data_IF_169904558280
#
_entry.id   IF_169904558280
#
_cell.length_a   1.000
_cell.length_b   1.000
_cell.length_c   1.000
_cell.angle_alpha   90.00
_cell.angle_beta   90.00
_cell.angle_gamma   90.00
#
_symmetry.space_group_name_H-M   'P 1'
#
loop_
_entity.id
_entity.type
_entity.pdbx_description
1 polymer ?
#
# COMPACT_ATOMS: atom_id res chain seq x y z
N UNK A 1 -22.76 28.14 -32.35
CA UNK A 1 -23.81 27.67 -31.22
C UNK A 1 -23.02 25.97 -31.05
N UNK A 2 -22.14 25.60 -30.28
CA UNK A 2 -22.11 24.00 -30.00
C UNK A 2 -21.92 22.86 -30.87
N UNK A 3 -20.94 22.04 -30.71
CA UNK A 3 -19.85 21.91 -29.81
C UNK A 3 -18.75 21.55 -30.40
N UNK A 4 -17.34 21.99 -29.42
CA UNK A 4 -16.24 21.62 -29.24
C UNK A 4 -15.91 19.80 -29.11
N UNK A 5 -15.75 18.71 -29.71
CA UNK A 5 -15.41 17.34 -29.52
C UNK A 5 -13.78 17.99 -28.55
N UNK A 6 -13.80 16.92 -27.51
CA UNK A 6 -12.93 16.57 -26.97
C UNK A 6 -12.29 15.60 -27.34
N UNK A 7 -10.93 15.89 -28.03
CA UNK A 7 -9.96 14.30 -28.22
C UNK A 7 -9.46 14.08 -26.81
N UNK A 8 -10.00 12.52 -26.61
CA UNK A 8 -9.32 11.97 -25.66
C UNK A 8 -8.31 11.21 -26.32
N UNK A 9 -6.93 10.99 -26.53
CA UNK A 9 -6.36 10.04 -27.14
C UNK A 9 -6.00 9.00 -26.22
N UNK A 10 -6.80 8.11 -26.40
CA UNK A 10 -6.37 6.89 -26.07
C UNK A 10 -5.35 6.23 -26.81
N UNK A 11 -4.18 5.74 -26.16
CA UNK A 11 -3.04 5.44 -27.00
C UNK A 11 -2.99 3.95 -26.63
N UNK A 12 -3.85 2.93 -27.43
CA UNK A 12 -3.62 1.54 -27.23
C UNK A 12 -2.41 0.99 -28.33
N UNK A 13 -1.12 0.80 -27.40
CA UNK A 13 -0.12 0.14 -27.93
C UNK A 13 -0.59 -1.01 -28.07
N UNK A 14 -0.13 -1.91 -29.48
CA UNK A 14 -0.30 -3.00 -30.11
C UNK A 14 0.81 -4.09 -29.06
N UNK A 15 0.56 -4.86 -28.72
CA UNK A 15 1.90 -6.06 -28.34
C UNK A 15 2.63 -6.88 -29.27
N UNK A 16 3.62 -6.72 -28.88
CA UNK A 16 4.45 -7.75 -29.72
C UNK A 16 5.21 -8.14 -28.35
N UNK A 17 5.32 -9.78 -27.78
CA UNK A 17 6.15 -10.17 -27.05
C UNK A 17 7.60 -10.05 -27.25
N UNK A 18 7.88 -8.46 -26.56
CA UNK A 18 9.49 -8.34 -25.51
C UNK A 18 9.46 -9.15 -24.48
N UNK A 19 9.99 -10.10 -24.68
CA UNK A 19 11.05 -10.60 -23.06
C UNK A 19 11.38 -9.60 -22.27
N UNK A 20 10.50 -9.06 -21.46
CA UNK A 20 10.21 -8.01 -20.12
C UNK A 20 11.44 -8.71 -19.14
N UNK A 21 12.64 -7.65 -19.09
CA UNK A 21 13.67 -7.74 -17.90
C UNK A 21 12.67 -7.32 -17.29
N UNK A 22 11.92 -7.97 -16.11
CA UNK A 22 11.39 -7.71 -15.11
C UNK A 22 12.42 -6.89 -14.18
N UNK A 23 12.85 -5.47 -14.80
CA UNK A 23 13.17 -4.61 -13.81
C UNK A 23 12.03 -4.47 -12.34
N UNK A 24 12.52 -5.04 -11.26
CA UNK A 24 11.34 -5.04 -10.60
C UNK A 24 10.89 -3.58 -9.72
N UNK A 25 10.16 -3.59 -10.02
CA UNK A 25 8.80 -2.05 -9.98
C UNK A 25 9.21 -1.61 -9.06
N UNK A 26 8.88 -0.20 -8.84
CA UNK A 26 8.96 0.61 -7.67
C UNK A 26 8.60 0.19 -6.54
N UNK A 27 8.67 -0.79 -5.76
CA UNK A 27 8.08 -1.04 -4.53
C UNK A 27 6.68 -2.09 -5.00
N UNK A 28 6.76 -2.81 -6.09
CA UNK A 28 5.54 -3.51 -6.22
C UNK A 28 4.65 -2.67 -7.50
N UNK A 29 4.90 -1.50 -7.75
CA UNK A 29 4.37 -0.60 -9.01
C UNK A 29 4.82 -0.64 -9.84
N UNK A 30 3.65 -1.01 -10.47
CA UNK A 30 3.58 -1.44 -12.28
C UNK A 30 3.81 -0.36 -13.20
N UNK A 31 2.29 0.44 -13.05
CA UNK A 31 2.25 1.94 -13.95
C UNK A 31 1.84 3.35 -13.26
N UNK A 32 1.84 4.07 -13.81
CA UNK A 32 1.81 5.90 -13.42
C UNK A 32 1.06 6.24 -14.54
N UNK A 33 -0.11 6.69 -13.71
CA UNK A 33 -1.05 7.74 -14.26
C UNK A 33 -0.69 8.98 -13.89
N UNK A 34 -0.37 10.03 -14.59
CA UNK A 34 -0.69 11.43 -14.63
C UNK A 34 -1.70 12.77 -15.15
N UNK A 35 -1.87 13.60 -14.16
CA UNK A 35 -3.04 14.57 -14.57
C UNK A 35 -2.35 15.99 -14.10
N UNK A 36 -1.83 16.95 -14.95
CA UNK A 36 -1.51 17.94 -14.84
C UNK A 36 -1.77 19.10 -15.98
N UNK A 37 -2.32 20.43 -15.51
CA UNK A 37 -2.62 21.52 -16.42
C UNK A 37 -1.91 21.60 -17.29
N UNK A 38 -0.48 21.62 -17.32
CA UNK A 38 0.11 21.89 -18.14
C UNK A 38 1.10 20.91 -18.77
N UNK A 39 2.06 20.22 -19.75
CA UNK A 39 3.13 19.28 -19.79
C UNK A 39 3.55 20.02 -20.91
N UNK A 40 5.23 20.30 -20.74
CA UNK A 40 6.49 20.79 -21.63
C UNK A 40 7.49 19.15 -21.66
N UNK A 41 7.61 19.19 -23.13
CA UNK A 41 7.96 17.97 -23.20
C UNK A 41 8.71 17.80 -24.83
N UNK A 42 9.78 16.86 -25.19
CA UNK A 42 10.11 16.93 -26.89
C UNK A 42 9.87 15.67 -27.44
N UNK A 43 9.21 16.47 -28.52
CA UNK A 43 8.23 15.02 -29.04
C UNK A 43 9.67 14.16 -30.16
N UNK A 44 10.87 14.56 -30.27
CA UNK A 44 11.87 13.93 -30.86
C UNK A 44 12.17 12.37 -30.07
N UNK A 45 12.25 13.17 -29.15
CA UNK A 45 12.70 11.59 -28.02
C UNK A 45 11.67 10.99 -27.08
N UNK A 46 10.81 12.28 -27.25
CA UNK A 46 8.93 11.57 -26.61
C UNK A 46 9.13 11.69 -24.85
N UNK A 47 10.66 12.78 -24.78
CA UNK A 47 10.72 12.83 -22.45
C UNK A 47 9.81 13.86 -22.60
N UNK A 48 9.15 13.61 -21.28
CA UNK A 48 8.77 14.96 -20.38
C UNK A 48 9.53 15.53 -19.61
N UNK A 49 9.63 17.09 -20.06
CA UNK A 49 10.81 17.43 -19.14
C UNK A 49 10.31 18.20 -18.15
N UNK A 50 8.71 18.90 -17.73
CA UNK A 50 8.29 19.66 -16.81
C UNK A 50 6.63 19.68 -16.82
N UNK A 51 6.02 19.37 -16.11
CA UNK A 51 4.37 19.51 -15.50
C UNK A 51 4.42 20.87 -14.69
N UNK A 52 3.43 21.49 -15.04
CA UNK A 52 2.65 22.80 -13.78
C UNK A 52 1.25 22.38 -14.19
N UNK A 53 0.71 23.32 -13.01
CA UNK A 53 -0.69 23.95 -12.16
C UNK A 53 -1.35 23.13 -11.66
N UNK A 54 -0.89 22.10 -10.85
CA UNK A 54 -1.61 20.82 -9.91
C UNK A 54 -1.06 19.55 -10.72
N UNK A 55 -0.14 19.45 -10.45
CA UNK A 55 0.44 17.97 -11.12
C UNK A 55 0.26 16.67 -10.26
N UNK A 56 -1.10 15.46 -10.79
CA UNK A 56 -1.12 14.70 -9.97
C UNK A 56 -0.35 13.39 -10.72
N UNK A 57 0.54 12.70 -9.91
CA UNK A 57 0.75 11.31 -10.03
C UNK A 57 -0.03 9.88 -9.16
N UNK A 58 -0.34 8.96 -10.03
CA UNK A 58 -1.33 8.01 -9.18
C UNK A 58 0.20 7.04 -9.10
N UNK A 59 1.06 6.15 -8.85
CA UNK A 59 1.73 4.79 -8.96
C UNK A 59 0.46 3.77 -8.53
N UNK A 60 0.75 2.64 -9.50
CA UNK A 60 -0.81 1.61 -9.71
C UNK A 60 0.03 0.42 -9.39
N UNK A 61 -0.49 -0.28 -8.50
CA UNK A 61 0.48 -1.74 -8.38
C UNK A 61 -0.85 -2.54 -9.05
N UNK A 62 -0.64 -3.65 -9.38
CA UNK A 62 -1.39 -5.13 -9.88
C UNK A 62 -1.24 -5.89 -9.01
N UNK A 63 0.05 -5.53 -7.71
CA UNK A 63 -0.06 -6.50 -6.33
C UNK A 63 -1.06 -6.59 -5.65
N UNK A 64 -1.53 -7.94 -4.94
CA UNK A 64 -2.54 -7.44 -4.15
C UNK A 64 -2.52 -7.00 -2.84
N UNK A 65 -3.19 -6.53 -2.56
CA UNK A 65 -3.14 -5.70 -1.07
C UNK A 65 -1.82 -4.46 -1.43
N UNK A 66 -1.37 -4.05 -2.04
CA UNK A 66 -0.55 -2.92 -1.92
C UNK A 66 -1.10 -1.96 -2.84
N UNK A 67 -2.17 -0.61 -2.06
CA UNK A 67 -2.85 -0.01 -2.38
C UNK A 67 -1.88 1.40 -3.63
N UNK A 68 -3.18 2.39 -4.27
CA UNK A 68 -2.38 3.02 -5.01
C UNK A 68 -1.44 4.18 -4.68
N UNK A 69 -0.61 4.74 -4.75
CA UNK A 69 0.30 5.74 -4.07
C UNK A 69 -0.23 6.83 -4.85
N UNK A 70 -0.96 7.41 -4.39
CA UNK A 70 -0.79 8.83 -4.90
C UNK A 70 -0.26 10.33 -4.13
N UNK A 71 -0.01 10.75 -5.19
CA UNK A 71 1.69 11.98 -5.33
C UNK A 71 1.13 13.59 -6.05
N UNK A 72 1.53 14.01 -5.63
CA UNK A 72 0.84 15.68 -5.57
C UNK A 72 2.07 16.77 -5.65
N UNK A 73 2.23 17.75 -6.50
CA UNK A 73 2.65 18.63 -6.37
C UNK A 73 2.37 19.95 -7.23
N UNK A 74 2.90 21.23 -6.97
CA UNK A 74 2.38 22.21 -8.11
C UNK A 74 3.24 22.26 -9.58
N UNK A 75 4.03 21.67 -9.35
CA UNK A 75 5.41 21.47 -10.37
C UNK A 75 5.75 20.16 -10.20
N UNK A 76 6.40 19.67 -11.30
CA UNK A 76 6.98 18.49 -11.37
C UNK A 76 8.10 18.44 -12.95
N UNK A 77 9.67 18.44 -12.07
CA UNK A 77 10.01 18.79 -13.69
C UNK A 77 11.19 16.68 -13.43
N UNK A 78 11.66 16.36 -14.92
CA UNK A 78 12.12 15.20 -14.84
C UNK A 78 13.16 15.22 -15.92
N UNK A 79 14.01 14.67 -15.65
CA UNK A 79 15.25 14.18 -15.38
C UNK A 79 15.58 12.75 -16.47
N UNK A 80 16.00 12.45 -17.51
CA UNK A 80 15.49 11.43 -18.26
C UNK A 80 16.84 10.61 -18.69
N UNK A 81 17.46 9.74 -19.00
CA UNK A 81 19.03 9.02 -19.53
C UNK A 81 18.60 8.54 -20.86
N UNK A 82 19.50 8.47 -21.22
CA UNK A 82 19.11 7.89 -22.85
C UNK A 82 18.86 6.91 -22.99
N UNK A 83 17.81 6.06 -23.59
CA UNK A 83 17.56 5.01 -23.93
C UNK A 83 16.28 4.77 -22.98
N UNK A 84 15.87 5.02 -21.86
CA UNK A 84 15.27 4.32 -20.52
C UNK A 84 13.68 5.24 -21.21
N UNK A 85 12.57 4.30 -20.82
CA UNK A 85 11.57 4.26 -20.61
C UNK A 85 11.20 4.89 -19.41
N UNK A 86 11.64 5.02 -18.51
CA UNK A 86 11.33 5.64 -17.08
C UNK A 86 12.52 6.93 -16.99
N UNK A 87 11.99 8.18 -16.48
CA UNK A 87 12.30 8.94 -16.06
C UNK A 87 13.78 8.70 -14.76
N UNK A 88 15.00 9.09 -14.65
CA UNK A 88 15.88 8.56 -13.82
C UNK A 88 15.68 9.47 -12.43
N UNK A 89 15.58 10.77 -12.53
CA UNK A 89 14.99 11.65 -11.50
C UNK A 89 13.25 12.56 -11.63
N UNK A 90 12.73 13.06 -10.72
CA UNK A 90 11.49 13.61 -10.97
C UNK A 90 11.70 14.69 -9.47
N UNK A 91 11.90 15.95 -9.60
CA UNK A 91 12.43 17.04 -9.19
C UNK A 91 10.72 17.45 -8.81
N UNK A 92 10.21 17.71 -7.45
CA UNK A 92 8.35 17.53 -7.12
C UNK A 92 8.59 19.46 -6.63
N UNK A 93 7.91 20.46 -6.76
CA UNK A 93 7.63 21.97 -5.92
C UNK A 93 6.46 22.13 -5.66
N UNK A 94 6.26 22.87 -4.21
CA UNK A 94 5.08 23.47 -4.33
C UNK A 94 3.86 22.76 -3.22
N UNK A 95 4.02 22.33 -2.58
CA UNK A 95 2.50 21.52 -1.71
C UNK A 95 2.72 20.36 -2.20
N UNK A 96 3.80 19.92 -2.02
CA UNK A 96 4.59 18.51 -2.23
C UNK A 96 3.71 17.28 -1.54
N UNK A 97 2.61 16.82 -1.56
CA UNK A 97 1.99 15.21 -0.77
C UNK A 97 2.36 14.23 -1.32
N UNK A 98 2.40 13.45 -0.86
CA UNK A 98 2.63 11.93 -0.55
C UNK A 98 1.33 11.07 0.04
N UNK A 99 0.56 10.21 -0.08
CA UNK A 99 -0.34 9.30 0.85
C UNK A 99 0.49 8.00 0.80
N UNK A 100 0.89 7.84 0.81
CA UNK A 100 1.68 7.00 1.60
C UNK A 100 -0.01 5.59 2.42
N UNK A 101 0.32 4.00 2.18
CA UNK A 101 -0.78 3.33 2.81
C UNK A 101 -0.79 3.52 4.35
N UNK A 102 0.31 3.57 4.88
CA UNK A 102 1.08 4.34 6.46
C UNK A 102 0.77 5.19 6.88
N UNK A 103 1.23 6.07 5.95
CA UNK A 103 1.46 7.48 6.02
C UNK A 103 0.96 8.75 5.31
N UNK A 104 0.58 9.89 5.77
CA UNK A 104 0.34 11.19 4.67
C UNK A 104 1.76 11.96 4.99
N UNK A 105 2.76 12.00 3.60
CA UNK A 105 3.92 13.16 3.55
C UNK A 105 3.47 14.28 3.07
N UNK A 106 3.68 15.78 3.71
CA UNK A 106 3.37 16.57 2.90
C UNK A 106 5.00 17.27 3.16
N UNK A 107 5.31 18.24 2.52
CA UNK A 107 6.64 19.26 2.12
C UNK A 107 6.70 20.25 1.21
N UNK A 108 7.72 21.02 1.00
CA UNK A 108 7.55 22.10 -0.20
C UNK A 108 8.55 21.63 -1.01
N UNK A 109 8.98 20.65 -0.88
CA UNK A 109 9.69 20.01 -2.08
C UNK A 109 10.11 18.70 -2.26
N UNK A 110 10.11 17.63 -3.01
CA UNK A 110 10.47 16.28 -2.84
C UNK A 110 11.55 16.15 -3.82
N UNK A 111 12.69 15.13 -3.87
CA UNK A 111 13.65 14.48 -5.19
C UNK A 111 13.20 13.24 -5.23
N UNK A 112 12.80 12.79 -6.05
CA UNK A 112 12.90 11.34 -6.79
C UNK A 112 13.34 10.57 -7.14
N UNK A 113 14.18 9.50 -7.13
CA UNK A 113 15.19 8.86 -7.87
C UNK A 113 14.94 7.64 -7.70
N UNK A 114 14.49 7.48 -9.32
CA UNK A 114 13.65 6.14 -9.56
C UNK A 114 15.07 4.71 -9.46
N UNK A 115 16.08 4.85 -9.44
CA UNK A 115 17.35 4.17 -9.45
C UNK A 115 17.31 3.55 -8.21
N UNK A 116 17.51 4.55 -7.26
CA UNK A 116 17.13 4.01 -6.09
C UNK A 116 15.98 3.44 -5.69
N UNK A 117 14.96 4.23 -5.84
CA UNK A 117 13.68 4.08 -5.17
C UNK A 117 13.25 5.02 -3.95
N UNK A 118 14.51 5.86 -4.02
CA UNK A 118 14.91 7.03 -2.76
C UNK A 118 13.43 8.38 -3.21
N UNK A 119 12.99 8.57 -1.95
CA UNK A 119 12.10 9.97 -2.24
C UNK A 119 12.36 10.78 -1.00
N UNK A 120 12.93 11.94 -1.23
CA UNK A 120 13.51 12.62 -0.17
C UNK A 120 12.87 13.91 0.05
N UNK A 121 11.82 13.83 0.70
CA UNK A 121 11.22 15.26 1.25
C UNK A 121 12.34 16.34 1.93
N UNK A 122 12.16 17.59 1.37
CA UNK A 122 12.44 19.03 1.98
C UNK A 122 11.42 20.17 2.01
N UNK A 123 12.08 20.95 2.71
CA UNK A 123 11.47 22.06 3.04
C UNK A 123 10.08 22.09 3.91
N UNK A 124 10.85 21.98 4.94
CA UNK A 124 9.84 21.11 5.96
C UNK A 124 8.65 20.82 6.36
N UNK A 125 9.33 19.14 5.75
CA UNK A 125 8.45 17.98 5.87
C UNK A 125 7.29 17.58 7.19
N UNK A 126 6.50 16.97 6.88
CA UNK A 126 5.61 16.49 7.76
C UNK A 126 5.14 15.68 7.55
N UNK A 127 4.96 14.60 8.27
CA UNK A 127 4.57 12.91 8.54
C UNK A 127 3.57 13.21 9.62
N UNK A 128 2.19 12.69 9.09
CA UNK A 128 1.39 12.31 9.70
C UNK A 128 0.88 10.78 8.92
N UNK A 129 0.43 10.09 10.33
CA UNK A 129 0.35 8.77 10.46
C UNK A 129 -0.87 8.41 11.62
N UNK A 130 -1.81 7.51 11.85
CA UNK A 130 -2.52 7.06 13.17
C UNK A 130 -1.58 7.11 13.92
N UNK A 131 -0.22 7.17 14.46
CA UNK A 131 0.39 6.91 15.40
C UNK A 131 1.13 7.90 16.23
N UNK A 132 1.50 9.02 14.87
CA UNK A 132 2.16 10.30 14.67
C UNK A 132 1.72 11.12 14.15
N UNK A 133 1.36 12.47 14.77
CA UNK A 133 0.73 13.46 14.31
C UNK A 133 1.60 14.30 14.05
N UNK A 134 1.38 15.09 12.98
CA UNK A 134 3.04 16.14 13.22
C UNK A 134 4.64 15.78 13.78
N UNK A 135 4.66 14.92 12.67
CA UNK A 135 6.13 14.69 12.68
C UNK A 135 7.02 15.37 12.24
N UNK A 136 8.19 16.21 12.35
CA UNK A 136 8.64 17.47 11.46
C UNK A 136 10.30 16.63 11.35
N UNK A 137 10.65 17.66 10.48
CA UNK A 137 11.97 17.15 10.40
C UNK A 137 12.29 17.92 9.69
N UNK A 138 14.07 18.04 9.22
CA UNK A 138 14.71 18.83 8.34
C UNK A 138 14.82 17.98 6.93
N UNK A 139 14.64 16.80 7.06
CA UNK A 139 14.83 15.96 5.93
C UNK A 139 14.27 14.59 5.80
N UNK A 140 13.36 13.90 5.48
CA UNK A 140 12.93 12.68 5.23
C UNK A 140 13.06 12.03 4.12
N UNK A 141 12.92 11.03 4.14
CA UNK A 141 13.70 10.30 3.08
C UNK A 141 12.65 8.86 3.18
N UNK A 142 11.81 8.18 2.36
CA UNK A 142 11.18 7.13 1.83
C UNK A 142 11.57 6.46 0.52
N UNK A 143 12.33 5.01 0.97
CA UNK A 143 12.35 4.44 -0.25
C UNK A 143 11.24 3.44 -0.37
N UNK A 144 10.73 3.77 -1.50
CA UNK A 144 9.57 3.20 -2.12
C UNK A 144 10.12 1.66 -2.79
N UNK A 145 11.33 0.81 -2.97
CA UNK A 145 11.71 -0.24 -2.74
C UNK A 145 11.93 -1.13 -2.06
N UNK A 146 12.09 -0.24 -0.92
CA UNK A 146 12.12 -0.85 0.23
C UNK A 146 11.35 -1.04 1.63
N UNK A 147 10.00 0.06 1.32
CA UNK A 147 9.41 0.54 2.10
C UNK A 147 10.35 0.80 3.17
N UNK A 148 11.36 1.73 3.30
CA UNK A 148 11.77 2.07 4.50
C UNK A 148 11.87 3.83 4.70
N UNK A 149 11.32 4.23 5.98
CA UNK A 149 11.45 5.50 6.07
C UNK A 149 12.45 5.98 6.79
N UNK A 150 13.05 7.37 6.89
CA UNK A 150 14.47 7.22 7.68
C UNK A 150 13.70 9.57 8.01
N UNK A 151 13.99 9.54 9.18
CA UNK A 151 13.52 11.20 9.26
C UNK A 151 15.58 11.80 9.97
N UNK A 152 15.55 13.02 9.32
CA UNK A 152 16.80 13.80 10.05
C UNK A 152 16.30 14.81 10.52
N UNK A 153 16.53 14.91 12.22
CA UNK A 153 16.63 16.10 12.99
C UNK A 153 15.20 16.15 13.69
N UNK A 154 14.78 15.05 13.98
CA UNK A 154 13.23 14.84 14.25
C UNK A 154 12.78 15.77 15.74
N UNK A 155 11.48 16.21 14.88
CA UNK A 155 10.72 17.22 16.08
C UNK A 155 9.14 16.32 15.75
N UNK A 156 8.41 15.86 16.96
CA UNK A 156 7.35 15.41 17.05
C UNK A 156 6.48 16.13 18.05
N UNK A 157 5.32 16.63 17.78
CA UNK A 157 4.04 17.92 18.39
C UNK A 157 3.72 16.99 19.41
N UNK A 158 3.24 15.82 19.11
CA UNK A 158 3.19 14.76 19.86
C UNK A 158 3.17 13.53 19.40
N UNK A 159 3.89 12.99 20.52
CA UNK A 159 4.30 11.13 20.31
C UNK A 159 3.18 10.48 21.50
N UNK A 160 2.82 9.92 21.27
CA UNK A 160 1.60 9.41 22.41
C UNK A 160 2.65 7.99 23.14
N UNK A 161 3.28 8.16 24.51
CA UNK A 161 3.70 7.37 24.95
C UNK A 161 3.53 6.30 25.73
N UNK A 162 1.71 6.25 25.76
CA UNK A 162 0.98 4.70 25.85
C UNK A 162 0.14 4.86 24.25
N UNK A 163 -0.06 3.61 23.78
CA UNK A 163 -0.53 3.49 22.70
C UNK A 163 -1.91 3.69 22.53
N UNK A 164 -2.74 4.22 21.88
CA UNK A 164 -3.52 4.78 21.34
C UNK A 164 -4.95 4.35 22.20
N UNK A 165 -5.05 5.30 23.80
CA UNK A 165 -6.31 4.28 24.42
C UNK A 165 -7.14 5.83 24.55
N UNK A 166 -8.40 5.86 23.41
CA UNK A 166 -9.47 6.60 23.54
C UNK A 166 -9.51 7.72 23.26
N UNK A 167 -10.90 7.89 21.98
CA UNK A 167 -11.15 8.97 22.41
C UNK A 167 -11.76 9.73 20.87
N UNK A 168 -11.40 8.97 19.67
CA UNK A 168 -12.27 9.85 18.61
C UNK A 168 -13.17 8.55 17.52
N UNK A 169 -14.33 8.78 17.12
CA UNK A 169 -15.05 8.05 16.20
C UNK A 169 -14.35 7.90 15.14
N UNK A 170 -13.54 6.09 15.01
CA UNK A 170 -13.00 6.01 14.01
C UNK A 170 -14.12 5.89 12.63
N UNK A 171 -13.51 6.27 11.46
CA UNK A 171 -14.07 5.90 10.68
C UNK A 171 -14.79 4.28 10.65
N UNK A 172 -15.98 4.13 10.06
CA UNK A 172 -16.57 2.63 10.20
C UNK A 172 -15.96 1.63 9.39
N UNK A 173 -14.48 1.60 9.23
CA UNK A 173 -13.76 0.57 8.74
C UNK A 173 -12.86 0.23 9.88
N UNK A 174 -13.32 0.69 11.28
CA UNK A 174 -12.37 0.06 12.20
C UNK A 174 -13.33 -0.36 13.08
N UNK A 175 -14.35 -0.76 13.07
CA UNK A 175 -15.11 -1.23 13.62
C UNK A 175 -14.54 -2.98 13.99
N UNK A 176 -14.37 -3.55 12.70
CA UNK A 176 -13.76 -4.76 12.62
C UNK A 176 -12.09 -5.22 12.97
N UNK A 177 -11.13 -3.94 12.91
CA UNK A 177 -10.17 -4.25 12.79
C UNK A 177 -9.77 -5.25 14.16
N UNK A 178 -8.51 -6.03 13.31
CA UNK A 178 -8.29 -6.99 15.04
C UNK A 178 -7.62 -6.21 15.57
N UNK A 179 -7.33 -6.25 16.80
CA UNK A 179 -6.88 -5.65 18.18
C UNK A 179 -5.99 -6.42 18.13
N UNK A 180 -4.96 -6.38 19.02
CA UNK A 180 -3.56 -6.86 20.20
C UNK A 180 -4.08 -8.13 20.63
N UNK A 181 -5.35 -7.34 21.70
CA UNK A 181 -5.80 -8.17 22.95
C UNK A 181 -7.01 -9.54 22.24
N UNK A 182 -6.87 -9.38 20.15
CA UNK A 182 -8.09 -10.44 19.91
C UNK A 182 -7.43 -11.80 20.17
N UNK A 183 -6.15 -11.28 19.72
CA UNK A 183 -4.79 -12.88 19.21
C UNK A 183 -4.35 -13.14 20.82
N UNK A 184 -4.86 -14.09 21.24
CA UNK A 184 -3.98 -15.22 22.82
C UNK A 184 -2.91 -16.32 22.24
N UNK A 185 -2.89 -16.58 20.94
CA UNK A 185 -1.64 -17.36 20.65
C UNK A 185 -1.19 -16.85 19.76
N UNK A 186 0.01 -15.95 19.48
CA UNK A 186 0.27 -15.27 18.51
C UNK A 186 1.44 -16.10 18.09
N UNK A 187 2.39 -17.07 18.20
CA UNK A 187 3.05 -17.88 17.95
C UNK A 187 2.14 -19.49 17.13
N UNK A 188 1.27 -19.61 17.84
CA UNK A 188 0.31 -20.40 17.46
C UNK A 188 -0.20 -19.93 16.24
N UNK A 189 -0.75 -18.97 15.88
CA UNK A 189 -1.07 -18.26 14.67
C UNK A 189 -0.19 -18.19 13.57
N UNK A 190 1.05 -17.73 13.81
CA UNK A 190 2.47 -17.52 13.21
C UNK A 190 2.84 -18.68 12.23
N UNK A 191 2.70 -20.12 13.21
CA UNK A 191 3.46 -20.89 13.03
C UNK A 191 2.09 -21.56 11.86
N UNK A 192 0.82 -21.50 11.97
CA UNK A 192 0.00 -22.40 11.49
C UNK A 192 -0.59 -21.48 10.08
N UNK A 193 -0.18 -20.50 10.03
CA UNK A 193 -0.27 -19.68 8.59
C UNK A 193 1.02 -19.84 7.70
N UNK A 194 2.01 -20.20 8.63
CA UNK A 194 3.70 -20.39 7.42
C UNK A 194 3.33 -21.75 7.11
N UNK A 195 3.01 -22.92 7.75
CA UNK A 195 2.71 -24.35 7.39
C UNK A 195 1.53 -24.13 6.69
N UNK A 196 0.36 -23.94 6.53
CA UNK A 196 -0.45 -23.96 5.53
C UNK A 196 -0.34 -23.37 4.12
N UNK A 197 0.49 -22.61 4.41
CA UNK A 197 1.70 -21.26 3.04
C UNK A 197 2.25 -22.76 2.30
N UNK A 198 3.26 -22.96 3.31
CA UNK A 198 3.84 -24.26 2.67
C UNK A 198 3.41 -25.43 2.30
N UNK A 199 2.51 -25.81 2.24
CA UNK A 199 1.37 -27.02 1.76
C UNK A 199 0.83 -26.36 0.43
N UNK A 200 0.79 -27.45 -0.43
CA UNK A 200 0.21 -27.20 -2.05
C UNK A 200 -1.40 -26.67 -1.89
N UNK A 201 -1.55 -27.43 -1.24
CA UNK A 201 -3.75 -27.71 -0.77
C UNK A 201 -3.66 -26.51 -0.76
N UNK A 202 -5.19 -26.31 -1.08
CA UNK A 202 -5.98 -24.93 -1.06
C UNK A 202 -6.10 -24.66 0.78
N UNK A 203 -5.75 -23.48 1.59
CA UNK A 203 -5.71 -23.49 2.70
C UNK A 203 -5.85 -21.85 3.31
N UNK A 204 -6.46 -21.74 4.63
CA UNK A 204 -6.86 -20.55 5.05
C UNK A 204 -5.14 -19.65 4.69
N UNK A 205 -4.72 -19.98 5.23
CA UNK A 205 -3.15 -19.55 5.12
C UNK A 205 -2.23 -18.98 3.84
N UNK A 206 -2.60 -20.01 3.19
CA UNK A 206 -2.45 -19.71 1.67
C UNK A 206 -3.12 -18.62 0.76
N UNK A 207 -4.62 -18.21 1.24
CA UNK A 207 -5.13 -17.65 0.95
C UNK A 207 -5.64 -16.46 1.59
N UNK A 208 -5.03 -16.38 2.65
CA UNK A 208 -4.22 -14.85 3.24
C UNK A 208 -3.41 -14.38 3.18
N UNK A 209 -2.73 -15.41 2.51
CA UNK A 209 -1.18 -14.61 1.98
C UNK A 209 -1.13 -14.21 0.58
N UNK A 210 -2.13 -14.65 -0.33
CA UNK A 210 -2.38 -14.48 -1.69
C UNK A 210 -2.98 -12.82 -1.73
N UNK A 211 -3.42 -12.39 -0.68
CA UNK A 211 -4.12 -11.13 -0.59
C UNK A 211 -3.18 -9.89 -0.14
N UNK A 212 -1.82 -10.55 0.58
CA UNK A 212 -0.89 -9.74 0.77
C UNK A 212 0.16 -8.99 -0.29
N UNK A 213 1.17 -8.26 -0.23
CA UNK A 213 1.64 -8.01 -1.26
C UNK A 213 3.38 -8.69 -1.14
N UNK A 214 4.16 -8.77 -2.01
CA UNK A 214 5.27 -9.62 -2.15
C UNK A 214 6.04 -9.91 -1.08
N UNK A 215 6.49 -8.54 -0.82
CA UNK A 215 7.22 -7.98 0.21
C UNK A 215 6.78 -8.46 1.78
N UNK A 216 5.48 -8.45 2.09
CA UNK A 216 4.53 -8.92 3.05
C UNK A 216 4.57 -10.29 3.20
N UNK A 217 4.19 -11.04 1.94
CA UNK A 217 4.19 -12.27 2.09
C UNK A 217 6.20 -12.98 2.58
N UNK A 218 6.81 -12.43 2.12
CA UNK A 218 8.59 -12.51 1.97
C UNK A 218 8.87 -12.17 3.46
N UNK A 219 8.61 -10.91 4.04
CA UNK A 219 8.34 -10.74 5.48
C UNK A 219 7.81 -11.87 6.53
N UNK A 220 6.47 -12.39 6.24
CA UNK A 220 5.98 -13.54 6.96
C UNK A 220 6.77 -14.77 6.82
N UNK A 221 7.15 -15.45 5.91
CA UNK A 221 7.13 -16.82 4.90
C UNK A 221 9.01 -16.60 5.82
N UNK A 222 9.80 -15.64 5.78
CA UNK A 222 11.63 -16.03 5.48
C UNK A 222 11.76 -15.39 7.42
N UNK A 223 10.77 -14.37 8.08
CA UNK A 223 11.26 -13.93 9.17
C UNK A 223 10.47 -15.18 10.16
N UNK A 224 11.52 -15.39 11.43
CA UNK A 224 11.35 -16.37 12.54
C UNK A 224 10.47 -15.96 13.52
N UNK A 225 9.54 -17.20 13.65
CA UNK A 225 8.12 -16.69 14.14
C UNK A 225 8.14 -16.00 15.31
N UNK A 226 9.67 -15.95 16.32
CA UNK A 226 10.00 -15.45 17.30
C UNK A 226 10.14 -13.75 17.16
N UNK A 227 10.77 -13.58 16.12
CA UNK A 227 10.63 -12.34 15.79
C UNK A 227 9.38 -11.59 15.17
N UNK A 228 8.65 -12.46 14.89
CA UNK A 228 7.21 -11.42 13.98
C UNK A 228 6.33 -11.66 15.44
N UNK A 229 6.53 -12.66 16.23
CA UNK A 229 6.41 -12.22 17.33
C UNK A 229 6.26 -10.95 18.68
N UNK A 230 7.58 -10.52 17.93
CA UNK A 230 8.17 -9.20 18.87
C UNK A 230 7.66 -8.00 17.99
N UNK A 231 7.11 -8.29 16.39
CA UNK A 231 6.85 -7.24 15.32
C UNK A 231 5.22 -7.37 15.86
N UNK A 232 4.48 -7.90 16.88
CA UNK A 232 2.82 -7.82 16.98
C UNK A 232 2.19 -6.74 16.46
N UNK A 233 2.81 -5.42 16.32
CA UNK A 233 2.16 -4.39 15.86
C UNK A 233 1.99 -3.93 14.27
N UNK A 234 3.19 -4.75 13.30
CA UNK A 234 3.29 -4.90 12.58
C UNK A 234 2.59 -5.57 11.76
N UNK A 235 2.55 -7.01 12.51
CA UNK A 235 2.17 -7.97 11.82
C UNK A 235 -0.09 -7.92 11.91
N UNK A 236 0.02 -7.08 12.64
CA UNK A 236 -1.27 -6.79 12.93
C UNK A 236 -1.85 -5.44 12.17
N UNK A 237 -1.02 -4.97 11.03
CA UNK A 237 -1.38 -4.00 10.41
C UNK A 237 -1.45 -4.45 9.44
N UNK A 238 -0.75 -5.81 9.02
CA UNK A 238 -0.87 -6.55 7.62
C UNK A 238 -1.59 -7.17 7.47
N UNK A 239 -2.77 -7.64 8.78
CA UNK A 239 -3.77 -8.54 8.60
C UNK A 239 -5.22 -7.58 8.48
N UNK A 240 -5.19 -6.41 9.05
CA UNK A 240 -6.08 -5.31 9.21
C UNK A 240 -6.08 -4.97 7.42
N UNK A 241 -4.98 -4.84 7.16
CA UNK A 241 -4.64 -4.00 5.44
C UNK A 241 -5.58 -5.49 4.61
N UNK A 242 -5.35 -6.26 4.92
CA UNK A 242 -5.94 -7.26 4.11
C UNK A 242 -7.79 -7.35 4.20
N UNK A 243 -8.20 -7.05 5.48
CA UNK A 243 -9.78 -7.52 6.04
C UNK A 243 -10.54 -7.21 5.05
N UNK A 244 -10.50 -5.62 4.06
CA UNK A 244 -11.46 -5.15 3.48
C UNK A 244 -11.32 -5.96 1.73
N UNK A 245 -10.84 -7.15 1.80
CA UNK A 245 -9.76 -7.65 0.27
C UNK A 245 -11.79 -8.73 -0.25
N UNK A 246 -11.82 -8.30 -1.24
CA UNK A 246 -13.04 -9.24 -2.08
C UNK A 246 -12.56 -10.56 -1.98
N UNK A 247 -11.10 -11.17 -2.48
CA UNK A 247 -10.81 -12.45 -2.40
C UNK A 247 -10.50 -12.74 -1.34
N UNK A 248 -10.58 -12.87 -0.08
CA UNK A 248 -10.22 -12.76 1.11
C UNK A 248 -10.46 -14.69 1.05
N UNK A 249 -12.23 -14.62 1.00
CA UNK A 249 -12.56 -16.07 0.96
C UNK A 249 -12.63 -16.90 -0.45
N UNK A 250 -12.30 -18.28 0.07
CA UNK A 250 -12.15 -18.98 -1.41
C UNK A 250 -12.97 -20.47 -0.25
N UNK A 251 -13.83 -21.07 -1.13
CA UNK A 251 -14.40 -22.23 -0.32
C UNK A 251 -13.81 -23.17 -0.08
N UNK A 252 -12.91 -23.73 -1.10
CA UNK A 252 -12.07 -24.95 -1.38
C UNK A 252 -10.94 -24.58 0.11
N UNK A 253 -10.54 -23.51 0.42
CA UNK A 253 -9.64 -23.48 1.23
C UNK A 253 -10.09 -23.20 2.64
N UNK A 254 -11.45 -23.07 2.67
CA UNK A 254 -12.63 -23.18 3.80
C UNK A 254 -12.92 -24.38 4.37
N UNK A 255 -12.31 -25.49 3.33
CA UNK A 255 -13.07 -26.74 3.38
C UNK A 255 -12.65 -27.53 4.84
N UNK A 256 -13.47 -27.33 5.83
CA UNK A 256 -13.58 -28.60 6.58
C UNK A 256 -13.52 -27.59 7.98
N UNK A 257 -13.72 -26.10 7.73
CA UNK A 257 -13.58 -24.98 9.01
C UNK A 257 -14.89 -24.98 9.10
N UNK A 258 -15.31 -24.75 10.47
CA UNK A 258 -16.20 -24.53 11.23
C UNK A 258 -17.20 -22.69 10.78
N UNK A 259 -17.65 -22.73 9.96
CA UNK A 259 -18.11 -21.49 9.76
C UNK A 259 -19.44 -20.39 10.87
N UNK A 260 -19.43 -19.61 11.24
CA UNK A 260 -20.20 -19.02 12.21
C UNK A 260 -21.72 -18.98 11.33
N UNK A 261 -22.73 -18.84 11.28
CA UNK A 261 -24.16 -18.30 11.23
C UNK A 261 -23.75 -17.18 10.50
N UNK A 262 -23.15 -16.74 11.33
CA UNK A 262 -23.14 -15.19 10.20
C UNK A 262 -22.15 -15.01 9.35
N UNK A 263 -20.95 -15.87 9.39
CA UNK A 263 -20.05 -15.76 8.27
C UNK A 263 -20.78 -16.39 7.06
N UNK A 264 -21.95 -17.11 7.12
CA UNK A 264 -22.31 -18.56 5.93
C UNK A 264 -23.05 -17.62 5.77
N UNK A 265 -24.22 -16.58 6.31
CA UNK A 265 -25.06 -15.51 5.80
C UNK A 265 -23.97 -14.38 5.22
N UNK A 266 -22.85 -13.98 5.36
CA UNK A 266 -22.29 -12.81 4.42
C UNK A 266 -21.41 -13.65 3.35
N UNK A 267 -20.95 -15.06 3.17
CA UNK A 267 -20.66 -15.45 2.34
C UNK A 267 -21.80 -15.65 1.52
N UNK A 268 -22.66 -15.82 1.34
CA UNK A 268 -24.24 -16.18 0.36
C UNK A 268 -24.26 -15.11 0.14
N UNK A 269 -24.35 -13.36 0.33
CA UNK A 269 -23.97 -12.45 0.06
C UNK A 269 -23.80 -12.02 -1.62
N UNK A 270 -24.39 -11.86 -2.65
CA UNK A 270 -23.87 -10.85 -3.80
C UNK A 270 -22.52 -9.69 -3.59
N UNK A 271 -23.41 -8.88 -2.73
CA UNK A 271 -22.48 -7.81 -3.44
C UNK A 271 -21.90 -7.46 -1.33
N UNK A 272 -21.35 -7.43 -1.03
CA UNK A 272 -20.44 -6.71 0.52
C UNK A 272 -20.41 -5.72 0.16
N UNK A 273 -20.97 -4.74 1.10
CA UNK A 273 -20.03 -3.29 1.55
C UNK A 273 -18.83 -3.54 2.06
N UNK A 274 -17.93 -2.72 2.19
CA UNK A 274 -15.96 -3.11 2.78
C UNK A 274 -16.71 -3.04 4.20
N UNK A 275 -17.16 -2.59 4.67
CA UNK A 275 -17.71 -2.68 6.62
C UNK A 275 -17.83 -4.05 6.39
N UNK A 276 -19.00 -4.91 5.45
CA UNK A 276 -19.39 -6.03 5.87
C UNK A 276 -18.14 -7.03 5.46
N UNK A 277 -17.65 -6.57 4.27
CA UNK A 277 -15.94 -7.75 3.91
C UNK A 277 -15.26 -7.47 5.07
N UNK A 278 -15.02 -6.37 5.66
CA UNK A 278 -13.85 -6.40 6.67
C UNK A 278 -14.40 -7.09 7.76
N UNK A 279 -16.00 -7.26 8.63
CA UNK A 279 -16.50 -8.35 8.95
C UNK A 279 -16.42 -9.89 8.75
N UNK A 280 -16.72 -10.00 7.68
CA UNK A 280 -16.63 -11.52 7.01
C UNK A 280 -15.44 -12.04 7.24
N UNK A 281 -14.37 -11.02 6.89
CA UNK A 281 -12.94 -11.66 6.46
C UNK A 281 -12.05 -12.00 8.38
N UNK A 282 -12.99 -10.93 9.20
CA UNK A 282 -12.30 -11.04 10.52
C UNK A 282 -12.98 -12.52 11.08
N UNK A 283 -14.42 -12.59 10.92
CA UNK A 283 -15.06 -14.35 11.10
C UNK A 283 -14.18 -15.02 10.36
N UNK A 284 -13.98 -15.23 8.86
CA UNK A 284 -13.26 -16.27 8.61
C UNK A 284 -11.85 -16.61 8.71
N UNK A 285 -10.86 -15.37 9.72
CA UNK A 285 -9.73 -15.17 10.32
C UNK A 285 -10.15 -15.91 11.56
N UNK A 286 -11.07 -16.23 12.25
CA UNK A 286 -11.27 -16.71 13.78
C UNK A 286 -11.63 -17.71 13.17
N UNK A 287 -12.84 -18.66 12.31
CA UNK A 287 -12.97 -19.82 12.29
C UNK A 287 -12.15 -20.50 11.26
N UNK A 288 -10.66 -20.01 10.94
CA UNK A 288 -9.68 -20.50 10.41
C UNK A 288 -8.73 -21.25 11.37
N UNK A 289 -8.41 -20.31 12.43
CA UNK A 289 -7.44 -20.29 13.67
C UNK A 289 -8.19 -20.10 15.04
N UNK A 290 -9.37 -20.95 15.31
CA UNK A 290 -10.26 -21.05 16.50
C UNK A 290 -8.96 -20.71 18.10
N UNK A 291 -7.91 -21.53 18.27
CA UNK A 291 -7.55 -21.97 19.09
C UNK A 291 -6.49 -20.53 19.37
N UNK A 292 -6.47 -19.46 18.54
CA UNK A 292 -5.52 -18.15 18.35
C UNK A 292 -6.04 -16.75 19.18
N UNK A 293 -7.63 -17.07 18.87
CA UNK A 293 -8.51 -16.17 19.22
C UNK A 293 -9.68 -16.71 20.57
#
# INVERSE_FOLDING_TARGET
MIPKKIFIIALCFLSLPLMAQTDSGMGGYSSMEIEAGTMKGNFATGAIEEMTGGVRIRLLSDEPGLADLPIEAGTMKFTWEKGRATPATVVMESNVKVKHPDAEISAGRAEWNFNSGELVFSGNPVVNSERLQGLRGEKMILNLKTNTFEVTRVRADQVPLHGAANGAAAPASKAYELRKDDIKDWPGLMNAIKAEAASADPSPGRQILKQMSTQNQQLLLQMETAQLVERKEDILRLFNGILPAQGFYAADAWAGKTLSDEARQLTAADNLEQNDLSKLNRLLLEAAYPFAF
#
